data_IF_349735921140
#
_entry.id   IF_349735921140
#
_cell.length_a   1.000
_cell.length_b   1.000
_cell.length_c   1.000
_cell.angle_alpha   90.00
_cell.angle_beta   90.00
_cell.angle_gamma   90.00
#
_symmetry.space_group_name_H-M   'P 1'
#
loop_
_entity.id
_entity.type
_entity.pdbx_description
1 polymer ?
#
# COMPACT_ATOMS: atom_id res chain seq x y z
N UNK A 1 4.12 -4.71 -16.38
CA UNK A 1 4.52 -5.82 -15.89
C UNK A 1 4.21 -4.90 -14.18
N UNK A 2 3.16 -5.35 -13.43
CA UNK A 2 3.08 -4.54 -12.04
C UNK A 2 4.27 -4.75 -11.50
N UNK A 3 4.83 -4.03 -10.93
CA UNK A 3 6.33 -4.04 -9.82
C UNK A 3 5.85 -4.19 -8.44
N UNK A 4 4.75 -3.84 -8.19
CA UNK A 4 4.03 -4.13 -7.02
C UNK A 4 3.57 -5.61 -6.24
N UNK A 5 2.90 -6.14 -7.64
CA UNK A 5 2.38 -7.40 -7.66
C UNK A 5 3.15 -8.47 -7.76
N UNK A 6 4.20 -8.39 -8.62
CA UNK A 6 5.15 -9.15 -8.91
C UNK A 6 6.53 -9.33 -8.59
N UNK A 7 7.08 -7.98 -7.70
CA UNK A 7 8.41 -8.27 -6.85
C UNK A 7 7.65 -8.65 -5.30
N UNK A 8 6.27 -7.56 -4.81
CA UNK A 8 5.97 -7.82 -3.54
C UNK A 8 4.74 -8.82 -2.98
N UNK A 9 4.42 -9.12 -3.92
CA UNK A 9 2.68 -9.69 -3.83
C UNK A 9 1.68 -8.74 -3.54
N UNK A 10 1.90 -7.34 -3.70
CA UNK A 10 0.97 -6.80 -3.41
C UNK A 10 0.15 -6.14 -4.31
N UNK A 11 -1.18 -6.83 -3.91
CA UNK A 11 -2.28 -6.76 -5.34
C UNK A 11 -2.86 -5.26 -4.88
N UNK A 12 -2.66 -4.39 -6.52
CA UNK A 12 -2.98 -3.51 -6.16
C UNK A 12 -3.40 -2.53 -7.48
N UNK A 13 -4.21 -1.69 -7.75
CA UNK A 13 -4.99 -1.04 -8.98
C UNK A 13 -4.51 0.43 -9.19
N UNK A 14 -4.74 0.73 -10.28
CA UNK A 14 -4.50 2.57 -10.20
C UNK A 14 -6.11 2.90 -10.45
N UNK A 15 -6.21 4.09 -9.46
CA UNK A 15 -7.63 4.58 -9.29
C UNK A 15 -7.03 6.13 -9.66
N UNK A 16 -8.44 6.72 -10.03
CA UNK A 16 -8.08 7.98 -10.05
C UNK A 16 -9.20 9.15 -8.94
N UNK A 17 -7.97 10.06 -8.36
CA UNK A 17 -8.85 10.91 -7.45
C UNK A 17 -9.70 11.88 -8.30
N UNK A 18 -10.32 12.43 -7.34
CA UNK A 18 -11.40 13.65 -7.70
C UNK A 18 -11.14 14.36 -9.07
N UNK A 19 -9.55 14.76 -8.68
CA UNK A 19 -8.79 15.63 -9.73
C UNK A 19 -7.97 15.10 -10.86
N UNK A 20 -8.79 13.49 -10.96
CA UNK A 20 -7.95 13.06 -12.35
C UNK A 20 -6.61 12.62 -12.42
N UNK A 21 -5.90 12.28 -11.21
CA UNK A 21 -4.59 12.24 -11.36
C UNK A 21 -5.15 10.64 -10.62
N UNK A 22 -3.85 10.13 -11.04
CA UNK A 22 -3.65 8.56 -10.87
C UNK A 22 -3.13 8.86 -9.54
N UNK A 23 -3.43 7.07 -8.55
CA UNK A 23 -3.28 6.90 -7.34
C UNK A 23 -3.19 5.09 -7.51
N UNK A 24 -1.77 4.95 -6.88
CA UNK A 24 -1.85 3.45 -6.36
C UNK A 24 -3.11 3.12 -5.45
N UNK A 25 -4.02 2.12 -5.75
CA UNK A 25 -5.12 1.61 -4.71
C UNK A 25 -4.57 0.38 -4.45
N UNK A 26 -4.02 0.04 -3.08
CA UNK A 26 -3.41 -1.41 -2.54
C UNK A 26 -4.70 -1.91 -1.63
N UNK A 27 -5.13 -3.20 -2.31
CA UNK A 27 -6.29 -3.95 -1.84
C UNK A 27 -6.46 -4.60 -0.50
N UNK A 28 -6.91 -4.52 0.27
CA UNK A 28 -7.21 -4.76 1.54
C UNK A 28 -6.95 -6.25 1.72
N UNK A 29 -7.03 -6.68 1.04
CA UNK A 29 -6.59 -8.59 0.99
C UNK A 29 -5.02 -8.04 1.43
N UNK A 30 -4.56 -7.31 0.62
CA UNK A 30 -2.51 -6.72 0.91
C UNK A 30 -2.10 -6.20 1.98
N UNK A 31 -3.30 -5.53 2.93
CA UNK A 31 -2.60 -4.64 3.73
C UNK A 31 -1.79 -5.35 5.04
N UNK A 32 -1.76 -6.56 5.22
CA UNK A 32 -0.92 -7.19 6.03
C UNK A 32 0.47 -7.39 5.12
N UNK A 33 0.32 -7.71 4.55
CA UNK A 33 1.70 -7.82 3.16
C UNK A 33 2.35 -6.66 3.16
N UNK A 34 1.54 -5.54 3.18
CA UNK A 34 2.22 -4.30 3.22
C UNK A 34 2.73 -3.72 4.52
N UNK A 35 2.06 -3.84 5.65
CA UNK A 35 2.71 -3.27 6.90
C UNK A 35 3.77 -4.40 7.43
N UNK A 36 4.07 -5.72 7.25
CA UNK A 36 5.20 -6.67 7.61
C UNK A 36 6.59 -6.24 6.42
N UNK A 37 6.12 -5.23 5.38
CA UNK A 37 7.10 -5.03 4.83
C UNK A 37 7.96 -3.56 5.01
N UNK A 38 6.76 -2.37 5.68
CA UNK A 38 7.14 -1.59 5.57
C UNK A 38 7.69 -0.90 7.15
N UNK A 39 6.76 -1.86 8.65
CA UNK A 39 6.96 -1.42 9.65
C UNK A 39 7.94 -1.08 10.14
N UNK A 40 8.79 -2.04 9.69
CA UNK A 40 10.86 -1.83 10.61
C UNK A 40 10.55 -0.59 10.03
N UNK A 41 10.42 -0.03 8.89
CA UNK A 41 10.89 1.72 8.67
C UNK A 41 9.85 2.78 8.81
N UNK A 42 8.85 2.04 10.14
CA UNK A 42 7.60 3.39 10.51
C UNK A 42 8.13 3.53 11.94
N UNK A 43 8.29 5.22 12.26
CA UNK A 43 8.41 5.45 13.65
C UNK A 43 7.04 4.95 14.18
N UNK A 44 7.03 4.94 16.08
CA UNK A 44 5.50 4.55 16.40
C UNK A 44 4.42 5.52 15.93
N UNK A 45 4.50 6.63 16.13
CA UNK A 45 3.79 7.59 15.94
C UNK A 45 2.99 7.79 14.93
N UNK A 46 3.74 7.17 13.78
CA UNK A 46 3.29 6.95 12.51
C UNK A 46 2.21 5.47 12.29
N UNK A 47 2.12 4.78 13.07
CA UNK A 47 1.33 3.37 13.21
C UNK A 47 -0.29 3.28 12.72
N UNK A 48 -0.74 4.84 13.24
CA UNK A 48 -2.11 5.07 12.78
C UNK A 48 -2.26 4.96 11.44
N UNK A 49 -1.28 5.15 10.40
CA UNK A 49 -1.40 5.59 9.28
C UNK A 49 -1.34 3.79 8.78
N UNK A 50 -1.49 2.89 9.46
CA UNK A 50 -0.82 1.88 8.88
C UNK A 50 -2.17 1.01 9.29
N UNK A 51 -3.39 1.72 10.74
CA UNK A 51 -4.08 1.28 11.23
C UNK A 51 -3.98 0.17 12.17
N UNK A 52 -2.70 0.45 12.78
CA UNK A 52 -2.09 -0.33 13.70
C UNK A 52 -1.74 0.68 15.25
#
# INVERSE_FOLDING_TARGET
>A
MFTLQDKFNLKCSIHYNRDKKPRIYVFKESMDDLRNLVKPYFIKEMFYKLGL
#
